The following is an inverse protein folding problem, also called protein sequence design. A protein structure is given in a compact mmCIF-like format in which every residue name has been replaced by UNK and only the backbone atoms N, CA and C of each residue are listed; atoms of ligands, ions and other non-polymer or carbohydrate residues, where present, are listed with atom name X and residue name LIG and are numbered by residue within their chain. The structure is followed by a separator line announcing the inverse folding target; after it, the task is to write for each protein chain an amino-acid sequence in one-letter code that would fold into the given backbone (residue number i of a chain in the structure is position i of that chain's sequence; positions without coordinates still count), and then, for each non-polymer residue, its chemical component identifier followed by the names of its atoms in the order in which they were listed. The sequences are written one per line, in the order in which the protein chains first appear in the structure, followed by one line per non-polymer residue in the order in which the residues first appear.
data_IF_744050334767
#
_entry.id   IF_744050334767
#
_cell.length_a   1.000
_cell.length_b   1.000
_cell.length_c   1.000
_cell.angle_alpha   90.00
_cell.angle_beta   90.00
_cell.angle_gamma   90.00
#
_symmetry.space_group_name_H-M   'P 1'
#
loop_
_entity.id
_entity.type
_entity.pdbx_description
1 polymer ?
#
# COMPACT_ATOMS: atom_id res chain seq x y z
N UNK A 1 61.66 8.63 -4.85
CA UNK A 1 60.46 8.15 -3.78
C UNK A 1 59.48 8.79 -3.56
N UNK A 2 58.15 8.55 -3.72
CA UNK A 2 56.95 9.02 -3.71
C UNK A 2 55.67 8.31 -4.66
N UNK A 3 55.27 7.19 -3.46
CA UNK A 3 53.77 7.30 -3.70
C UNK A 3 52.95 7.02 -2.93
N UNK A 4 52.31 7.85 -2.57
CA UNK A 4 50.80 8.47 -2.02
C UNK A 4 50.15 7.47 -2.63
N UNK A 5 49.55 7.03 -0.97
CA UNK A 5 48.69 5.85 -1.23
C UNK A 5 47.53 6.49 -1.28
N UNK A 6 46.85 6.28 -1.90
CA UNK A 6 45.29 7.03 -1.31
C UNK A 6 44.79 6.33 -1.17
N UNK A 7 44.12 6.30 0.28
CA UNK A 7 43.25 5.53 0.96
C UNK A 7 41.78 5.78 0.74
N UNK A 8 40.98 5.02 0.02
CA UNK A 8 39.81 5.05 -1.00
C UNK A 8 39.19 4.65 -0.02
N UNK A 9 37.94 5.82 0.92
CA UNK A 9 37.02 5.06 2.42
C UNK A 9 36.23 5.03 1.12
N UNK A 10 35.74 3.51 0.98
CA UNK A 10 34.33 3.59 0.30
C UNK A 10 33.39 3.45 2.01
N UNK A 11 32.74 4.85 1.99
CA UNK A 11 31.49 5.14 3.09
C UNK A 11 30.35 4.12 2.07
N UNK A 12 30.02 2.85 3.08
CA UNK A 12 28.75 1.96 2.54
C UNK A 12 27.72 2.92 3.43
N UNK A 13 27.75 4.19 2.49
CA UNK A 13 26.14 4.49 2.82
C UNK A 13 24.99 3.54 2.61
N UNK A 14 24.47 2.95 4.32
CA UNK A 14 23.95 2.16 4.01
C UNK A 14 22.06 3.60 3.79
N UNK A 15 22.04 3.30 2.47
CA UNK A 15 20.88 4.40 1.94
C UNK A 15 19.67 3.39 2.03
N UNK A 16 18.83 3.62 3.16
CA UNK A 16 17.42 3.15 3.81
C UNK A 16 16.74 3.42 2.91
N UNK A 17 16.28 2.78 1.31
CA UNK A 17 15.57 3.33 0.72
C UNK A 17 14.19 4.03 1.16
N UNK A 18 14.28 4.88 1.38
CA UNK A 18 12.69 5.77 1.91
C UNK A 18 11.78 5.31 0.78
N UNK A 19 10.44 4.93 1.46
CA UNK A 19 9.49 4.77 0.33
C UNK A 19 8.67 5.78 0.06
N UNK A 20 8.69 5.59 -1.39
CA UNK A 20 7.94 6.61 -1.96
C UNK A 20 6.47 7.11 -1.15
N UNK A 21 6.66 8.42 -1.23
CA UNK A 21 5.43 9.01 -0.46
C UNK A 21 4.41 8.65 -0.86
N UNK A 22 3.10 8.14 -0.75
CA UNK A 22 1.86 8.59 -1.35
C UNK A 22 0.33 7.81 -0.85
N UNK A 23 -0.80 8.84 -1.18
CA UNK A 23 -1.91 8.50 -0.57
C UNK A 23 -2.87 7.66 -1.51
N UNK A 24 -3.58 6.90 -1.07
CA UNK A 24 -4.45 6.23 -2.15
C UNK A 24 -5.57 6.18 -1.51
N UNK A 25 -6.07 6.33 -2.69
CA UNK A 25 -8.16 6.24 -2.57
C UNK A 25 -8.66 4.74 -2.90
N UNK A 26 -9.15 4.60 -1.85
CA UNK A 26 -9.87 3.60 -2.24
C UNK A 26 -11.60 3.82 -2.30
N UNK A 27 -12.38 4.02 -3.56
CA UNK A 27 -14.20 4.65 -3.51
C UNK A 27 -14.45 3.01 -3.39
N UNK A 28 -15.78 3.64 -2.42
CA UNK A 28 -16.76 2.46 -1.83
C UNK A 28 -17.94 2.96 -2.22
N UNK A 29 -18.96 2.02 -2.87
CA UNK A 29 -20.02 1.69 -2.86
C UNK A 29 -20.55 0.67 -1.83
N UNK A 30 -21.84 1.29 -1.53
CA UNK A 30 -22.77 0.39 -0.16
C UNK A 30 -22.23 0.65 1.21
N UNK A 31 -21.07 1.70 1.03
CA UNK A 31 -20.49 1.46 2.49
C UNK A 31 -21.04 3.17 3.62
N UNK A 32 -20.30 2.91 4.56
CA UNK A 32 -20.71 4.10 5.04
C UNK A 32 -20.19 5.53 5.43
N UNK A 33 -18.84 5.60 4.59
CA UNK A 33 -18.07 6.29 3.64
C UNK A 33 -17.71 5.92 2.57
N UNK A 34 -17.86 7.16 1.51
CA UNK A 34 -17.81 7.18 -0.24
C UNK A 34 -16.11 6.82 -0.35
N UNK A 35 -15.40 6.41 0.44
CA UNK A 35 -13.60 6.16 0.39
C UNK A 35 -13.07 5.60 1.57
N UNK A 36 -11.96 5.05 1.60
CA UNK A 36 -10.75 4.79 2.69
C UNK A 36 -9.85 5.23 1.90
N UNK A 37 -8.38 5.98 2.80
CA UNK A 37 -7.38 6.38 2.35
C UNK A 37 -6.38 5.42 2.78
N UNK A 38 -5.42 5.34 2.41
CA UNK A 38 -4.44 5.10 2.98
C UNK A 38 -3.33 5.06 2.14
N UNK A 39 -1.83 5.42 3.06
CA UNK A 39 -0.65 6.10 2.49
C UNK A 39 0.68 5.65 3.41
N UNK A 40 1.83 6.47 2.93
CA UNK A 40 2.84 6.42 3.22
C UNK A 40 3.25 8.01 3.31
N UNK A 41 3.60 9.17 4.56
CA UNK A 41 4.39 9.83 4.32
C UNK A 41 5.39 10.31 5.39
N UNK A 42 6.28 11.19 5.16
CA UNK A 42 7.19 11.98 6.05
C UNK A 42 6.82 12.33 6.97
N UNK A 43 7.64 12.36 8.62
CA UNK A 43 7.13 12.88 9.50
C UNK A 43 5.90 12.47 10.18
N UNK A 44 5.30 11.05 9.43
CA UNK A 44 3.73 10.43 10.07
C UNK A 44 4.80 9.50 11.04
N UNK A 45 4.05 8.62 11.50
CA UNK A 45 4.65 7.96 12.62
C UNK A 45 3.77 6.74 12.73
N UNK A 46 4.46 5.73 13.90
CA UNK A 46 3.83 4.44 14.12
C UNK A 46 2.30 4.16 14.61
N UNK A 47 2.33 5.22 14.95
CA UNK A 47 0.73 5.28 16.30
C UNK A 47 0.31 6.29 15.53
N UNK A 48 -1.30 6.64 16.37
CA UNK A 48 -2.17 7.58 15.49
C UNK A 48 -1.32 9.46 15.53
N UNK A 49 -1.89 9.79 14.35
CA UNK A 49 -1.05 10.65 14.36
C UNK A 49 -2.24 11.80 13.79
N UNK A 50 -3.01 12.91 14.95
CA UNK A 50 -3.59 14.01 14.69
C UNK A 50 -3.90 14.66 13.32
N UNK A 51 -4.41 14.46 12.11
CA UNK A 51 -4.61 15.16 11.22
C UNK A 51 -4.24 14.63 9.68
N UNK A 52 -3.23 13.42 10.17
CA UNK A 52 -2.93 12.45 8.79
C UNK A 52 -4.22 11.35 9.59
N UNK A 53 -4.47 10.98 10.36
CA UNK A 53 -5.45 9.69 10.42
C UNK A 53 -6.38 10.29 11.08
N UNK A 54 -7.80 9.63 10.45
CA UNK A 54 -8.98 10.25 10.98
C UNK A 54 -9.90 9.10 11.27
N UNK A 55 -10.79 9.08 12.58
CA UNK A 55 -11.62 8.08 12.52
C UNK A 55 -12.88 8.24 11.62
N UNK A 56 -13.02 6.70 11.42
CA UNK A 56 -14.39 6.32 10.65
C UNK A 56 -15.59 6.94 11.38
N UNK A 57 -16.46 7.62 10.40
CA UNK A 57 -17.89 8.05 11.36
C UNK A 57 -18.71 6.65 11.69
N UNK A 58 -19.73 7.07 12.22
CA UNK A 58 -20.19 5.71 12.95
C UNK A 58 -21.67 5.55 11.58
N UNK A 59 -21.73 4.29 11.45
CA UNK A 59 -22.25 3.36 10.31
C UNK A 59 -23.61 4.17 9.64
N UNK A 60 -24.30 4.30 8.79
CA UNK A 60 -25.43 4.82 8.60
C UNK A 60 -26.50 4.19 8.21
N UNK A 61 -27.77 4.33 8.25
CA UNK A 61 -29.20 3.01 8.25
C UNK A 61 -28.39 2.81 6.82
N UNK A 62 -29.19 1.07 6.62
CA UNK A 62 -28.91 0.39 5.81
C UNK A 62 -27.62 0.49 4.77
N UNK A 63 -26.17 1.24 5.00
CA UNK A 63 -25.15 0.82 4.64
C UNK A 63 -24.13 -0.55 5.15
N UNK A 64 -23.32 -0.59 4.01
CA UNK A 64 -21.91 -1.53 4.80
C UNK A 64 -21.23 -0.84 5.57
N UNK A 65 -19.81 -1.11 6.16
CA UNK A 65 -19.07 -0.55 6.86
C UNK A 65 -17.65 -1.05 6.13
N UNK A 66 -16.11 -0.11 5.85
CA UNK A 66 -15.31 -0.70 5.34
C UNK A 66 -14.02 0.48 6.85
N UNK A 67 -13.38 -0.37 7.58
CA UNK A 67 -13.03 0.67 8.95
C UNK A 67 -11.56 -0.09 8.84
N UNK A 68 -10.55 0.61 9.25
CA UNK A 68 -8.98 -0.12 9.65
C UNK A 68 -9.02 0.65 11.30
N UNK A 69 -7.86 -0.67 11.94
CA UNK A 69 -8.18 -0.59 13.21
C UNK A 69 -7.02 0.48 13.27
N UNK A 70 -7.35 1.42 14.52
CA UNK A 70 -6.49 2.53 14.89
C UNK A 70 -4.70 1.29 15.48
N UNK A 71 -3.70 2.20 15.06
CA UNK A 71 -2.47 1.92 15.46
C UNK A 71 -2.76 1.79 17.26
N UNK A 72 -2.02 0.30 17.41
CA UNK A 72 -2.52 -0.22 19.02
C UNK A 72 -3.70 -0.21 19.96
N UNK A 73 -4.73 -0.44 18.52
CA UNK A 73 -6.01 -0.72 19.49
C UNK A 73 -7.20 -0.24 20.63
N UNK A 74 -6.51 0.75 20.59
CA UNK A 74 -7.25 1.65 21.95
C UNK A 74 -8.35 2.73 21.36
N UNK A 75 -8.28 3.12 20.24
CA UNK A 75 -8.65 4.12 19.71
C UNK A 75 -10.41 3.80 19.13
N UNK A 76 -10.74 4.73 18.42
CA UNK A 76 -11.69 3.86 17.40
C UNK A 76 -11.22 3.72 15.73
N UNK A 77 -12.02 3.51 15.13
CA UNK A 77 -11.30 2.66 13.84
C UNK A 77 -11.25 3.86 12.81
N UNK A 78 -10.63 3.66 11.93
CA UNK A 78 -10.04 4.59 10.81
C UNK A 78 -10.68 4.37 9.63
N UNK A 79 -11.14 5.86 8.94
CA UNK A 79 -11.37 5.47 7.54
C UNK A 79 -10.02 6.05 6.88
N UNK A 80 -9.38 6.51 7.15
CA UNK A 80 -7.93 7.26 6.75
C UNK A 80 -6.67 7.08 8.16
N UNK A 81 -5.58 6.12 7.12
CA UNK A 81 -4.61 5.95 8.02
C UNK A 81 -3.17 5.93 7.46
N UNK A 82 -2.16 6.70 7.58
CA UNK A 82 -1.15 7.38 6.66
C UNK A 82 0.43 7.25 8.10
N UNK A 83 0.91 6.48 7.65
CA UNK A 83 1.96 5.61 8.50
C UNK A 83 3.53 6.16 7.94
N UNK A 84 3.92 6.23 8.77
CA UNK A 84 6.09 6.82 8.03
C UNK A 84 6.04 5.49 6.90
N UNK A 85 7.31 6.29 6.11
CA UNK A 85 7.14 5.47 4.48
C UNK A 85 8.38 4.28 4.65
N UNK A 86 7.95 3.20 6.22
CA UNK A 86 8.80 2.45 6.07
C UNK A 86 8.28 1.46 5.62
N UNK A 87 9.27 0.38 4.67
CA UNK A 87 8.21 -0.78 3.75
C UNK A 87 9.04 -2.16 4.48
N UNK A 88 8.37 -3.39 4.75
CA UNK A 88 6.48 -3.15 4.14
C UNK A 88 5.58 -2.58 5.00
N UNK A 89 4.62 -2.28 4.26
CA UNK A 89 3.18 -1.23 5.34
C UNK A 89 2.33 -2.44 4.93
N UNK A 90 1.45 -2.45 5.52
CA UNK A 90 0.01 -3.50 5.51
C UNK A 90 -1.10 -2.59 5.94
N UNK A 91 -2.08 -2.72 5.70
CA UNK A 91 -3.71 -2.22 5.84
C UNK A 91 -4.44 -3.40 5.92
N UNK A 92 -5.35 -3.37 7.22
CA UNK A 92 -6.34 -4.30 7.22
C UNK A 92 -7.73 -3.26 7.14
N UNK A 93 -8.54 -4.02 5.91
CA UNK A 93 -9.99 -3.00 6.10
C UNK A 93 -10.81 -3.99 6.16
N UNK A 94 -11.22 -3.60 7.56
CA UNK A 94 -12.27 -4.57 8.52
C UNK A 94 -13.63 -4.21 7.02
N UNK A 95 -14.62 -4.87 6.42
CA UNK A 95 -15.18 -5.01 5.28
C UNK A 95 -16.34 -5.58 6.45
N UNK A 96 -17.60 -5.25 6.07
CA UNK A 96 -19.33 -5.51 6.55
C UNK A 96 -20.24 -5.05 5.59
N UNK A 97 -20.33 -5.91 4.94
CA UNK A 97 -21.58 -5.28 4.01
C UNK A 97 -23.16 -5.64 4.57
N UNK A 98 -24.01 -4.54 4.53
CA UNK A 98 -25.24 -5.00 4.52
C UNK A 98 -26.03 -5.83 4.15
N UNK A 99 -26.92 -6.58 4.43
CA UNK A 99 -27.73 -7.55 3.95
C UNK A 99 -27.93 -7.26 2.53
N UNK A 100 -27.66 -8.13 1.59
CA UNK A 100 -27.82 -7.99 -0.13
C UNK A 100 -27.35 -6.51 -1.06
N UNK A 101 -26.51 -6.01 -0.28
CA UNK A 101 -25.83 -4.76 -0.88
C UNK A 101 -24.30 -5.16 -0.34
N UNK A 102 -23.10 -6.09 -1.54
CA UNK A 102 -21.98 -6.20 -1.44
C UNK A 102 -21.42 -4.64 -1.61
N UNK A 103 -20.94 -4.74 -0.77
CA UNK A 103 -19.56 -3.36 -0.64
C UNK A 103 -18.34 -3.43 -1.83
N UNK A 104 -18.68 -2.37 -2.98
CA UNK A 104 -17.76 -2.44 -4.03
C UNK A 104 -16.70 -1.58 -3.53
N UNK A 105 -15.53 -2.01 -3.94
CA UNK A 105 -14.63 -0.92 -3.80
C UNK A 105 -13.84 -1.20 -4.94
N UNK A 106 -13.00 0.19 -5.60
CA UNK A 106 -12.45 0.62 -6.88
C UNK A 106 -10.96 1.49 -6.69
N UNK A 107 -10.34 1.65 -7.17
CA UNK A 107 -8.77 2.58 -7.27
C UNK A 107 -8.46 2.79 -8.34
N UNK A 108 -7.57 3.90 -8.23
CA UNK A 108 -7.21 4.65 -9.73
C UNK A 108 -5.87 3.91 -9.84
N UNK A 109 -5.34 3.52 -10.52
CA UNK A 109 -4.11 2.88 -10.81
C UNK A 109 -2.91 4.16 -10.97
N UNK A 110 -3.34 5.91 -11.17
CA UNK A 110 -2.65 6.53 -11.49
C UNK A 110 -1.92 7.00 -10.17
N UNK A 111 -3.00 6.47 -8.92
CA UNK A 111 -2.29 6.78 -7.39
C UNK A 111 -1.27 5.90 -6.87
N UNK A 112 -0.99 5.09 -7.55
CA UNK A 112 -0.46 3.53 -7.25
C UNK A 112 0.89 4.27 -7.48
N UNK A 113 2.26 4.47 -6.14
CA UNK A 113 3.28 5.13 -6.13
C UNK A 113 4.15 4.23 -7.35
N UNK A 114 4.53 4.37 -8.31
CA UNK A 114 5.52 3.88 -9.47
C UNK A 114 6.66 2.82 -8.86
N UNK A 115 7.71 3.04 -7.54
CA UNK A 115 8.47 2.80 -7.11
C UNK A 115 7.73 1.41 -6.16
N UNK A 116 6.86 1.08 -6.45
CA UNK A 116 6.18 -0.15 -5.37
C UNK A 116 5.66 -0.89 -6.00
N UNK A 117 5.35 -1.86 -5.42
CA UNK A 117 3.95 -3.49 -5.77
C UNK A 117 2.95 -2.78 -4.24
N UNK A 118 1.95 -3.33 -4.97
CA UNK A 118 0.64 -2.80 -3.94
C UNK A 118 -0.20 -3.98 -3.99
N UNK A 119 0.01 -4.88 -3.30
CA UNK A 119 -1.00 -6.05 -3.72
C UNK A 119 -2.11 -5.85 -2.22
N UNK A 120 -3.67 -6.88 -2.90
CA UNK A 120 -4.57 -6.63 -2.03
C UNK A 120 -4.63 -8.31 -1.82
N UNK A 121 -4.59 -8.90 -0.98
CA UNK A 121 -5.61 -10.11 -0.06
C UNK A 121 -6.81 -10.26 0.09
N UNK A 122 -7.45 -11.21 -0.61
CA UNK A 122 -8.95 -11.42 -0.14
C UNK A 122 -9.24 -12.69 -0.27
N UNK A 123 -9.69 -13.15 0.77
CA UNK A 123 -10.34 -15.02 0.63
C UNK A 123 -8.60 -15.48 -0.03
N UNK A 124 -7.55 -15.82 0.80
CA UNK A 124 -6.31 -16.31 0.43
C UNK A 124 -6.20 -16.28 -1.35
N UNK A 125 -6.42 -15.05 -2.03
CA UNK A 125 -6.15 -14.69 -3.66
C UNK A 125 -5.15 -13.47 -2.87
N UNK A 126 -3.86 -13.08 -3.14
CA UNK A 126 -3.31 -11.76 -3.51
C UNK A 126 -3.52 -12.00 -4.88
N UNK A 127 -3.95 -10.28 -5.25
CA UNK A 127 -4.26 -9.67 -6.23
C UNK A 127 -3.14 -8.09 -6.38
N UNK A 128 -3.02 -8.16 -7.91
CA UNK A 128 -2.20 -7.11 -7.94
C UNK A 128 -2.78 -5.59 -8.13
N UNK A 129 -2.52 -4.67 -7.73
CA UNK A 129 -3.88 -3.16 -7.23
C UNK A 129 -3.58 -2.83 -9.32
N UNK A 130 -2.08 -2.66 -9.58
CA UNK A 130 -2.09 -2.76 -10.99
C UNK A 130 -3.18 -3.26 -12.23
N UNK A 131 -2.71 -4.47 -11.72
CA UNK A 131 -3.86 -5.15 -12.89
C UNK A 131 -5.18 -5.03 -13.01
N UNK A 132 -5.82 -5.21 -11.47
CA UNK A 132 -6.90 -5.48 -10.97
C UNK A 132 -7.03 -4.22 -10.07
N UNK A 133 -8.45 -3.27 -10.75
CA UNK A 133 -8.58 -2.06 -10.35
C UNK A 133 -10.35 -1.72 -9.32
N UNK A 134 -10.68 -3.64 -9.38
CA UNK A 134 -11.92 -3.49 -8.52
C UNK A 134 -12.18 -4.33 -7.48
N UNK A 135 -12.89 -4.65 -6.71
CA UNK A 135 -13.35 -5.85 -5.79
C UNK A 135 -14.75 -5.72 -4.90
N UNK A 136 -15.20 -6.85 -5.25
CA UNK A 136 -16.91 -6.94 -4.59
C UNK A 136 -16.85 -7.57 -3.49
N UNK A 137 -17.47 -7.46 -1.95
CA UNK A 137 -17.21 -8.07 -0.90
C UNK A 137 -18.77 -8.04 -0.58
N UNK A 138 -19.13 -9.15 -1.08
CA UNK A 138 -20.75 -9.88 -0.46
C UNK A 138 -20.71 -10.64 0.65
N UNK A 139 -19.80 -10.80 1.72
CA UNK A 139 -19.62 -11.26 3.16
C UNK A 139 -18.72 -10.86 3.96
N UNK A 140 -18.77 -10.51 5.18
CA UNK A 140 -18.28 -10.07 6.14
C UNK A 140 -16.21 -10.47 6.16
N UNK A 141 -15.31 -9.66 5.76
CA UNK A 141 -13.89 -10.00 5.37
C UNK A 141 -13.28 -8.80 5.87
N UNK A 142 -11.56 -9.35 6.11
CA UNK A 142 -10.50 -8.50 6.23
C UNK A 142 -9.79 -8.87 4.88
N UNK A 143 -9.69 -7.29 4.48
CA UNK A 143 -8.73 -7.41 2.75
C UNK A 143 -7.61 -6.66 3.48
N UNK A 144 -6.43 -7.43 3.23
CA UNK A 144 -5.03 -6.79 3.49
C UNK A 144 -4.39 -5.95 2.18
N UNK A 145 -4.15 -4.63 2.20
CA UNK A 145 -3.53 -3.91 1.55
C UNK A 145 -1.35 -4.08 1.53
N UNK A 146 -1.39 -4.23 0.76
CA UNK A 146 0.30 -4.37 1.45
C UNK A 146 1.22 -3.64 0.42
N UNK A 147 2.16 -2.53 0.95
CA UNK A 147 3.48 -2.03 0.08
C UNK A 147 4.27 -2.53 0.22
N UNK A 148 4.64 -2.64 -0.86
CA UNK A 148 6.53 -3.21 -1.36
C UNK A 148 7.18 -2.56 -1.96
N UNK A 149 8.17 -2.62 -1.35
CA UNK A 149 9.24 -2.01 -2.47
C UNK A 149 8.92 -3.09 -3.75
N UNK A 150 8.97 -2.19 -5.45
CA UNK A 150 9.14 -3.19 -5.91
C UNK A 150 10.52 -4.09 -6.53
N UNK A 151 10.36 -5.43 -6.84
CA UNK A 151 11.45 -5.72 -6.86
C UNK A 151 12.51 -5.55 -8.20
N UNK A 152 13.88 -5.52 -8.39
CA UNK A 152 14.35 -4.89 -9.85
C UNK A 152 13.64 -6.05 -11.15
N UNK A 153 13.37 -5.37 -12.00
CA UNK A 153 12.84 -5.99 -12.70
C UNK A 153 14.24 -7.16 -13.20
N UNK A 154 14.11 -8.29 -13.71
CA UNK A 154 15.28 -9.46 -13.89
C UNK A 154 15.54 -8.73 -15.35
N UNK A 155 16.74 -8.04 -15.50
CA UNK A 155 17.21 -7.88 -16.59
C UNK A 155 17.18 -9.01 -17.67
N UNK A 156 16.36 -8.91 -18.41
CA UNK A 156 16.79 -9.86 -19.81
C UNK A 156 17.82 -10.20 -20.01
N UNK A 157 18.84 -11.34 -19.63
CA UNK A 157 19.79 -12.00 -20.13
C UNK A 157 20.00 -10.97 -22.02
N UNK A 158 21.31 -10.85 -22.14
CA UNK A 158 21.86 -10.27 -23.29
C UNK A 158 21.67 -11.69 -24.43
N UNK A 159 21.14 -11.62 -25.56
CA UNK A 159 20.71 -13.02 -26.07
C UNK A 159 21.97 -12.92 -27.14
N UNK A 160 23.29 -13.06 -26.30
CA UNK A 160 24.43 -13.38 -27.46
C UNK A 160 24.54 -14.19 -28.24
N UNK A 161 24.14 -13.93 -29.78
CA UNK A 161 24.20 -14.91 -30.84
C UNK A 161 25.13 -14.01 -31.88
N UNK A 162 26.65 -14.39 -31.16
CA UNK A 162 27.76 -14.18 -31.99
C UNK A 162 27.59 -14.94 -33.59
N UNK A 163 27.13 -14.46 -34.38
CA UNK A 163 26.86 -14.53 -36.41
C UNK A 163 28.33 -13.90 -36.55
N UNK A 164 29.60 -14.28 -36.70
CA UNK A 164 30.77 -13.91 -37.35
C UNK A 164 31.07 -14.74 -38.79
N UNK A 165 30.32 -14.46 -39.73
CA UNK A 165 30.79 -15.30 -40.84
C UNK A 165 32.22 -14.79 -41.51
N UNK A 166 32.64 -15.91 -41.66
CA UNK A 166 33.90 -16.20 -42.48
C UNK A 166 34.00 -17.32 -43.71
#
# INVERSE_FOLDING_TARGET
MYAKMLCCAMLLGCSALLAEEFLLRIVLVNSHTEDVWLGCKAGASKKYDRGEDIFAPPPGMQTGMVTMPSPGGKLPTLYKDVRAPELPQSWELNCQPFTGKPIELSWDTADLPAGMALTMVYRGKTLDMRETTTLSIAQSTTVVVTANTKAPAEAAAPTGNAEKNQ
#
